data_IF_046450929280
#
_entry.id   IF_046450929280
#
_cell.length_a   1.000
_cell.length_b   1.000
_cell.length_c   1.000
_cell.angle_alpha   90.00
_cell.angle_beta   90.00
_cell.angle_gamma   90.00
#
_symmetry.space_group_name_H-M   'P 1'
#
loop_
_entity.id
_entity.type
_entity.pdbx_description
1 polymer ?
#
# COMPACT_ATOMS: atom_id res chain seq x y z
N UNK A 1 10.27 -48.14 3.98
CA UNK A 1 10.23 -48.97 5.19
C UNK A 1 10.45 -50.27 4.78
N UNK A 2 9.56 -50.69 3.31
CA UNK A 2 9.93 -52.64 3.13
C UNK A 2 11.41 -52.67 3.03
N UNK A 3 12.23 -51.35 2.25
CA UNK A 3 13.82 -52.06 1.90
C UNK A 3 14.49 -51.95 3.53
N UNK A 4 13.90 -51.47 4.43
CA UNK A 4 14.50 -51.08 5.82
C UNK A 4 14.57 -52.55 6.46
N UNK A 5 13.32 -53.04 6.06
CA UNK A 5 12.27 -54.79 6.51
C UNK A 5 13.44 -55.63 6.83
N UNK A 6 13.65 -55.86 5.02
CA UNK A 6 14.64 -57.23 4.38
C UNK A 6 15.81 -57.10 5.04
N UNK A 7 16.35 -55.54 5.31
CA UNK A 7 18.13 -55.24 5.27
C UNK A 7 18.02 -55.96 6.85
N UNK A 8 17.27 -55.32 7.84
CA UNK A 8 17.37 -54.95 8.90
C UNK A 8 16.28 -55.30 10.23
N UNK A 9 15.94 -56.46 9.89
CA UNK A 9 14.61 -56.88 10.85
C UNK A 9 14.52 -56.11 12.41
N UNK A 10 15.20 -56.68 12.77
CA UNK A 10 15.35 -56.42 14.02
C UNK A 10 15.23 -54.86 14.81
N UNK A 11 15.78 -54.20 13.77
CA UNK A 11 15.77 -52.82 14.28
C UNK A 11 14.51 -51.73 13.78
N UNK A 12 14.11 -52.59 13.16
CA UNK A 12 12.22 -52.70 12.75
C UNK A 12 11.51 -52.83 14.12
N UNK A 13 11.58 -53.71 14.79
CA UNK A 13 10.87 -54.32 16.03
C UNK A 13 11.32 -52.70 17.22
N UNK A 14 12.73 -52.88 17.05
CA UNK A 14 13.48 -51.73 18.27
C UNK A 14 12.64 -50.53 17.89
N UNK A 15 12.95 -50.05 16.54
CA UNK A 15 11.89 -48.80 16.28
C UNK A 15 10.68 -48.74 16.78
N UNK A 16 9.72 -49.62 16.06
CA UNK A 16 8.29 -49.99 16.62
C UNK A 16 8.21 -49.90 18.23
N UNK A 17 8.74 -50.56 18.91
CA UNK A 17 8.55 -50.23 20.39
C UNK A 17 9.58 -48.73 20.78
N UNK A 18 10.49 -48.22 20.48
CA UNK A 18 10.81 -47.16 20.68
C UNK A 18 9.58 -45.94 20.14
N UNK A 19 8.89 -45.95 19.52
CA UNK A 19 7.94 -45.30 19.51
C UNK A 19 6.74 -45.35 20.00
N UNK A 20 6.00 -46.86 20.48
CA UNK A 20 5.00 -47.18 21.70
C UNK A 20 5.42 -47.27 22.93
N UNK A 21 6.60 -46.90 23.27
CA UNK A 21 7.29 -47.09 24.46
C UNK A 21 7.59 -45.63 24.84
N UNK A 22 8.08 -44.65 23.89
CA UNK A 22 8.73 -43.26 24.28
C UNK A 22 7.88 -41.75 23.39
N UNK A 23 7.03 -42.47 23.08
CA UNK A 23 6.24 -40.84 22.19
C UNK A 23 4.94 -41.22 23.12
N UNK A 24 4.54 -39.96 23.76
CA UNK A 24 3.00 -39.33 24.32
C UNK A 24 2.35 -39.14 23.34
N UNK A 25 0.97 -39.79 23.02
CA UNK A 25 0.29 -39.13 22.32
C UNK A 25 -1.18 -38.30 23.46
N UNK A 26 -0.97 -36.80 23.39
CA UNK A 26 -2.30 -36.46 23.64
C UNK A 26 -3.30 -36.30 22.98
N UNK A 27 -4.34 -36.79 22.90
CA UNK A 27 -5.24 -36.89 22.40
C UNK A 27 -6.28 -35.63 22.71
N UNK A 28 -7.09 -34.81 21.96
CA UNK A 28 -7.76 -34.18 22.44
C UNK A 28 -9.70 -34.27 21.35
N UNK A 29 -10.23 -34.93 22.47
CA UNK A 29 -11.56 -34.96 21.70
C UNK A 29 -12.82 -34.09 22.16
N UNK A 30 -13.43 -33.19 20.92
CA UNK A 30 -14.03 -32.68 21.24
C UNK A 30 -15.91 -33.13 20.50
N UNK A 31 -16.68 -32.69 21.10
CA UNK A 31 -17.92 -33.18 21.21
C UNK A 31 -18.68 -32.30 19.92
N UNK A 32 -18.22 -31.37 18.93
CA UNK A 32 -18.85 -30.84 18.30
C UNK A 32 -17.50 -30.23 17.54
N UNK A 33 -17.47 -30.14 15.79
CA UNK A 33 -16.49 -29.27 15.09
C UNK A 33 -16.20 -27.63 15.40
N UNK A 34 -17.01 -27.01 16.34
CA UNK A 34 -17.06 -25.60 16.30
C UNK A 34 -16.23 -25.60 17.81
N UNK A 35 -16.01 -26.19 18.62
CA UNK A 35 -15.79 -26.74 20.05
C UNK A 35 -13.92 -27.01 19.59
N UNK A 36 -13.59 -28.29 18.78
CA UNK A 36 -12.41 -28.78 18.18
C UNK A 36 -11.89 -27.69 17.37
N UNK A 37 -12.61 -26.73 16.44
CA UNK A 37 -11.57 -25.59 15.99
C UNK A 37 -11.40 -24.60 16.96
N UNK A 38 -12.11 -24.32 18.28
CA UNK A 38 -11.48 -23.36 19.31
C UNK A 38 -10.88 -24.19 20.11
N UNK A 39 -11.23 -24.60 20.29
CA UNK A 39 -9.52 -25.75 21.30
C UNK A 39 -8.00 -25.44 20.45
N UNK A 40 -8.62 -26.12 18.95
CA UNK A 40 -7.03 -26.05 17.84
C UNK A 40 -6.64 -24.14 17.91
N UNK A 41 -7.85 -23.29 17.87
CA UNK A 41 -7.65 -21.90 17.93
C UNK A 41 -6.19 -22.06 18.87
N UNK A 42 -7.31 -21.80 20.06
CA UNK A 42 -6.73 -21.55 21.36
C UNK A 42 -5.54 -22.15 22.01
N UNK A 43 -5.02 -23.43 21.44
CA UNK A 43 -3.62 -24.03 21.68
C UNK A 43 -2.71 -23.35 20.70
N UNK A 44 -2.97 -23.28 19.52
CA UNK A 44 -1.98 -22.27 18.55
C UNK A 44 -1.52 -21.30 18.67
N UNK A 45 -2.85 -20.34 19.46
CA UNK A 45 -2.63 -18.93 20.36
C UNK A 45 -1.74 -18.83 21.36
N UNK A 46 -1.01 -20.40 21.73
CA UNK A 46 0.09 -20.17 23.20
C UNK A 46 1.24 -20.61 22.21
N UNK A 47 0.68 -21.41 20.54
CA UNK A 47 2.37 -21.22 20.10
C UNK A 47 2.23 -20.22 18.99
N UNK A 48 3.14 -20.40 17.94
CA UNK A 48 2.83 -19.03 16.37
C UNK A 48 1.63 -19.22 16.25
N UNK A 49 0.80 -18.41 16.38
CA UNK A 49 -0.61 -18.66 15.50
C UNK A 49 -0.85 -19.09 13.70
N UNK A 50 -1.25 -19.97 14.24
CA UNK A 50 -1.97 -19.88 12.72
C UNK A 50 -1.94 -18.97 11.77
N UNK A 51 -1.31 -18.72 10.47
CA UNK A 51 -2.17 -17.20 9.41
C UNK A 51 -3.50 -17.93 9.31
N UNK A 52 -4.23 -16.51 9.31
CA UNK A 52 -5.63 -16.73 8.62
C UNK A 52 -5.35 -17.55 6.98
N UNK A 53 -5.40 -16.98 6.84
CA UNK A 53 -4.60 -17.83 5.07
C UNK A 53 -4.44 -19.26 5.37
N UNK A 54 -3.97 -19.50 6.38
CA UNK A 54 -3.89 -21.19 6.54
C UNK A 54 -4.75 -22.00 6.79
N UNK A 55 -5.49 -21.33 7.39
CA UNK A 55 -6.92 -21.77 8.23
C UNK A 55 -8.21 -21.67 6.41
N UNK A 56 -7.57 -20.71 5.77
CA UNK A 56 -8.52 -20.72 4.57
C UNK A 56 -7.93 -21.47 3.40
N UNK A 57 -6.71 -21.95 3.30
CA UNK A 57 -6.09 -22.97 2.55
C UNK A 57 -6.89 -24.47 2.93
N UNK A 58 -7.00 -24.70 4.17
CA UNK A 58 -7.96 -25.86 4.27
C UNK A 58 -9.32 -25.97 4.24
N UNK A 59 -10.32 -24.84 3.78
CA UNK A 59 -11.37 -24.99 3.18
C UNK A 59 -11.62 -25.04 1.96
N UNK A 60 -10.62 -24.56 0.97
CA UNK A 60 -10.43 -24.69 -0.57
C UNK A 60 -10.03 -25.49 -0.57
N UNK A 61 -9.33 -26.50 -0.05
CA UNK A 61 -8.52 -27.38 -0.36
C UNK A 61 -10.10 -28.66 -0.05
N UNK A 62 -10.81 -28.64 1.01
CA UNK A 62 -12.33 -29.37 1.22
C UNK A 62 -13.03 -29.12 0.33
N UNK A 63 -13.52 -28.20 -0.21
CA UNK A 63 -13.78 -28.05 -1.47
C UNK A 63 -13.49 -28.44 -2.57
N UNK A 64 -12.32 -28.22 -3.10
CA UNK A 64 -11.91 -28.69 -4.27
C UNK A 64 -11.39 -30.06 -4.53
N UNK A 65 -11.44 -30.40 -2.85
CA UNK A 65 -11.00 -32.03 -2.68
C UNK A 65 -12.88 -32.97 -3.23
N UNK A 66 -14.06 -32.14 -3.04
CA UNK A 66 -14.69 -33.01 -3.01
C UNK A 66 -15.39 -32.96 -4.40
N UNK A 67 -14.91 -31.87 -5.11
CA UNK A 67 -15.08 -31.85 -6.70
C UNK A 67 -14.28 -32.54 -7.71
N UNK A 68 -13.15 -33.28 -6.41
CA UNK A 68 -12.55 -34.16 -7.63
C UNK A 68 -11.12 -33.33 -8.16
N UNK A 69 -10.80 -31.87 -7.88
CA UNK A 69 -9.91 -31.45 -8.25
C UNK A 69 -8.73 -30.71 -7.31
N UNK A 70 -8.74 -31.38 -6.39
CA UNK A 70 -7.55 -31.28 -5.57
C UNK A 70 -6.15 -30.78 -5.61
N UNK A 71 -5.65 -31.65 -6.98
CA UNK A 71 -4.03 -31.60 -7.66
C UNK A 71 -3.72 -30.21 -8.03
N UNK A 72 -5.28 -29.93 -8.80
CA UNK A 72 -5.25 -28.32 -9.20
C UNK A 72 -5.42 -27.14 -8.45
N UNK A 73 -6.34 -27.87 -7.31
CA UNK A 73 -5.61 -26.19 -6.18
C UNK A 73 -4.68 -26.27 -5.58
N UNK A 74 -3.85 -27.55 -5.33
CA UNK A 74 -2.79 -27.71 -4.81
C UNK A 74 -1.69 -26.42 -5.51
N UNK A 75 -1.53 -27.05 -6.79
CA UNK A 75 -0.81 -26.41 -7.99
C UNK A 75 -0.84 -24.66 -7.79
N UNK A 76 -2.61 -24.56 -7.81
CA UNK A 76 -2.71 -22.88 -7.97
C UNK A 76 -2.41 -21.95 -6.49
N UNK A 77 -2.34 -22.67 -5.52
CA UNK A 77 -2.36 -22.13 -4.37
C UNK A 77 -0.72 -22.03 -4.29
N UNK A 78 0.10 -22.85 -4.61
CA UNK A 78 1.63 -22.51 -4.69
C UNK A 78 1.69 -21.24 -5.10
N UNK A 79 1.25 -21.05 -6.39
CA UNK A 79 1.63 -19.72 -7.35
C UNK A 79 1.48 -18.82 -6.79
N UNK A 80 0.01 -18.67 -6.21
CA UNK A 80 -0.95 -17.46 -5.47
C UNK A 80 0.56 -17.29 -4.48
N UNK A 81 0.97 -18.03 -3.56
CA UNK A 81 0.94 -17.98 -2.06
C UNK A 81 3.08 -17.67 -2.46
N UNK A 82 3.68 -18.52 -3.49
CA UNK A 82 4.87 -17.83 -4.02
C UNK A 82 5.03 -15.96 -4.30
N UNK A 83 4.12 -15.77 -5.50
CA UNK A 83 3.31 -14.79 -5.76
C UNK A 83 3.26 -13.58 -4.49
N UNK A 84 2.29 -13.80 -3.69
CA UNK A 84 1.84 -12.92 -2.69
C UNK A 84 2.87 -12.83 -1.69
N UNK A 85 3.97 -13.79 -1.65
CA UNK A 85 5.30 -13.58 -1.19
C UNK A 85 6.39 -12.93 -1.21
N UNK A 86 6.05 -12.36 -3.02
CA UNK A 86 6.99 -11.59 -3.67
C UNK A 86 6.64 -10.24 -3.83
N UNK A 87 5.66 -9.91 -3.98
CA UNK A 87 4.60 -8.68 -4.25
C UNK A 87 4.29 -8.14 -2.83
N UNK A 88 3.89 -8.57 -1.79
CA UNK A 88 3.12 -8.03 -0.48
C UNK A 88 4.37 -7.94 0.60
N UNK A 89 4.72 -6.79 1.31
CA UNK A 89 5.27 -7.11 2.39
C UNK A 89 4.65 -5.90 3.51
N UNK A 90 3.83 -6.53 4.29
CA UNK A 90 2.43 -6.33 4.74
C UNK A 90 3.92 -5.72 6.36
N UNK A 91 3.46 -4.81 7.08
CA UNK A 91 4.01 -4.56 8.65
C UNK A 91 3.62 -5.55 9.19
N UNK A 92 2.35 -6.23 9.34
CA UNK A 92 1.37 -6.94 10.08
C UNK A 92 1.13 -8.45 9.31
N UNK A 93 0.97 -9.13 9.47
CA UNK A 93 0.37 -10.41 9.09
C UNK A 93 1.09 -11.44 7.61
N UNK A 94 0.44 -11.78 7.26
CA UNK A 94 0.83 -12.62 6.22
C UNK A 94 0.44 -12.09 5.07
N UNK A 95 1.94 -12.25 3.73
CA UNK A 95 1.31 -11.56 2.73
C UNK A 95 -0.21 -12.40 1.92
N UNK A 96 -0.21 -13.38 2.26
CA UNK A 96 -1.69 -13.90 1.96
C UNK A 96 -2.63 -13.28 2.37
N UNK A 97 -2.50 -13.12 4.04
CA UNK A 97 -3.44 -11.84 4.93
C UNK A 97 -3.93 -10.66 4.03
N UNK A 98 -2.93 -10.02 3.47
CA UNK A 98 -3.01 -8.82 2.81
C UNK A 98 -3.99 -9.13 1.60
N UNK A 99 -3.72 -9.95 1.05
CA UNK A 99 -4.46 -10.56 -0.48
C UNK A 99 -6.26 -10.44 -0.22
N UNK A 100 -6.29 -11.78 1.25
CA UNK A 100 -7.66 -11.42 1.59
C UNK A 100 -7.98 -10.30 2.27
N UNK A 101 -7.09 -9.31 2.78
CA UNK A 101 -7.94 -8.06 3.03
C UNK A 101 -8.30 -7.51 2.18
N UNK A 102 -7.80 -7.17 0.91
CA UNK A 102 -7.87 -6.55 -0.32
C UNK A 102 -9.11 -7.10 -0.61
N UNK A 103 -9.39 -8.48 -0.93
CA UNK A 103 -10.65 -8.73 -1.25
C UNK A 103 -12.08 -9.31 -0.63
N UNK A 104 -11.34 -9.36 0.95
CA UNK A 104 -12.42 -8.79 1.65
C UNK A 104 -13.60 -7.41 1.82
N UNK A 105 -12.90 -6.63 1.80
CA UNK A 105 -13.48 -5.31 1.07
C UNK A 105 -14.14 -5.00 0.05
N UNK A 106 -13.92 -5.89 -1.08
CA UNK A 106 -14.55 -6.07 -2.40
C UNK A 106 -16.35 -7.00 -1.65
N UNK A 107 -16.13 -8.14 -1.04
CA UNK A 107 -16.72 -8.93 -0.51
C UNK A 107 -18.12 -8.49 0.47
N UNK A 108 -17.41 -7.79 1.04
CA UNK A 108 -18.22 -7.03 2.60
C UNK A 108 -18.74 -5.48 1.44
N UNK A 109 -18.43 -5.07 0.35
CA UNK A 109 -18.98 -4.02 -0.59
C UNK A 109 -20.14 -5.00 -0.65
N UNK A 110 -19.79 -6.01 -1.74
CA UNK A 110 -21.16 -6.97 -2.09
C UNK A 110 -22.22 -7.14 -1.63
N UNK A 111 -21.96 -7.17 0.20
CA UNK A 111 -22.74 -7.86 1.71
C UNK A 111 -23.50 -6.15 1.77
N UNK A 112 -23.39 -5.18 0.76
CA UNK A 112 -23.89 -4.17 1.10
C UNK A 112 -23.26 -3.44 2.64
N UNK A 113 -21.94 -4.02 3.55
CA UNK A 113 -22.27 -3.92 4.47
C UNK A 113 -21.35 -1.86 4.88
N UNK A 114 -22.33 -1.20 5.49
CA UNK A 114 -21.66 0.00 5.51
C UNK A 114 -21.48 0.31 6.91
N UNK A 115 -21.05 -0.32 7.88
CA UNK A 115 -21.00 -0.09 9.17
C UNK A 115 -19.17 0.09 9.14
N UNK A 116 -18.89 0.54 9.99
CA UNK A 116 -17.18 1.17 10.00
C UNK A 116 -16.09 0.29 10.80
N UNK A 117 -16.63 -0.94 11.44
CA UNK A 117 -16.28 -2.06 12.42
C UNK A 117 -16.22 -2.73 11.51
N UNK A 118 -14.22 -2.75 11.32
CA UNK A 118 -13.61 -3.96 10.47
C UNK A 118 -13.82 -5.56 11.28
N UNK A 119 -14.78 -6.05 11.09
CA UNK A 119 -14.75 -7.87 11.69
C UNK A 119 -12.97 -8.16 11.21
N UNK A 120 -12.43 -8.88 11.94
CA UNK A 120 -11.32 -9.85 12.03
C UNK A 120 -11.23 -10.59 11.01
N UNK A 121 -10.06 -10.81 9.62
CA UNK A 121 -10.06 -11.55 8.63
C UNK A 121 -10.50 -12.94 8.50
N UNK A 122 -10.69 -13.59 9.96
CA UNK A 122 -11.32 -14.49 10.17
C UNK A 122 -12.44 -14.62 10.43
N UNK A 123 -13.15 -14.08 11.36
CA UNK A 123 -14.27 -13.27 11.73
C UNK A 123 -15.42 -13.38 10.51
N UNK A 124 -15.32 -12.54 9.01
CA UNK A 124 -15.31 -12.45 8.16
C UNK A 124 -15.99 -13.30 7.33
N UNK A 125 -14.48 -14.05 7.06
CA UNK A 125 -14.63 -15.23 5.98
C UNK A 125 -15.17 -16.43 6.58
N UNK A 126 -15.02 -16.97 8.58
CA UNK A 126 -15.83 -17.47 8.97
C UNK A 126 -17.14 -17.68 8.74
N UNK A 127 -17.75 -16.21 8.44
CA UNK A 127 -19.38 -16.28 8.30
C UNK A 127 -20.10 -16.91 7.37
N UNK A 128 -21.28 -17.82 8.16
CA UNK A 128 -22.37 -18.86 7.30
C UNK A 128 -21.61 -20.14 6.51
N UNK A 129 -20.55 -20.23 7.87
CA UNK A 129 -19.73 -21.62 7.47
C UNK A 129 -18.61 -21.47 6.50
N UNK A 130 -17.82 -20.43 6.63
CA UNK A 130 -16.85 -20.25 5.00
C UNK A 130 -17.69 -20.36 3.85
N UNK A 131 -18.70 -19.92 3.76
CA UNK A 131 -19.42 -19.64 2.31
C UNK A 131 -18.65 -19.51 1.37
N UNK A 132 -18.00 -18.37 1.66
CA UNK A 132 -16.98 -17.43 0.37
C UNK A 132 -16.23 -18.35 0.10
N UNK A 133 -15.28 -19.40 1.15
CA UNK A 133 -14.33 -19.79 0.52
C UNK A 133 -15.16 -21.24 -0.32
N UNK A 134 -16.16 -21.20 -0.28
CA UNK A 134 -16.42 -23.02 -0.92
C UNK A 134 -17.42 -22.51 -2.31
N UNK A 135 -16.56 -21.30 -2.67
CA UNK A 135 -17.08 -20.76 -4.44
C UNK A 135 -15.74 -20.61 -5.12
N UNK A 136 -16.28 -21.05 -5.95
CA UNK A 136 -14.65 -21.69 -7.24
C UNK A 136 -14.23 -19.78 -7.67
N UNK A 137 -15.31 -19.02 -7.55
CA UNK A 137 -15.01 -18.00 -8.45
C UNK A 137 -14.54 -16.53 -7.00
N UNK A 138 -14.40 -17.30 -5.61
CA UNK A 138 -13.25 -16.50 -4.57
C UNK A 138 -11.79 -16.78 -5.27
N UNK A 139 -11.43 -17.78 -5.55
CA UNK A 139 -10.13 -18.50 -6.37
C UNK A 139 -9.59 -17.48 -7.56
N UNK A 140 -10.64 -17.50 -8.27
CA UNK A 140 -10.17 -16.88 -9.15
C UNK A 140 -10.33 -15.65 -9.40
N UNK A 141 -10.75 -14.82 -8.29
CA UNK A 141 -10.95 -13.54 -8.26
C UNK A 141 -9.27 -13.20 -7.31
N UNK A 142 -9.26 -14.15 -6.63
CA UNK A 142 -8.10 -13.51 -5.50
C UNK A 142 -6.48 -13.85 -6.87
N UNK A 143 -6.66 -14.70 -7.27
CA UNK A 143 -5.52 -14.72 -8.59
C UNK A 143 -6.08 -13.83 -9.15
N UNK A 144 -6.83 -13.26 -9.86
CA UNK A 144 -6.86 -11.81 -10.56
C UNK A 144 -6.45 -10.88 -9.99
N UNK A 145 -7.01 -10.86 -8.43
CA UNK A 145 -6.44 -9.45 -7.56
C UNK A 145 -4.94 -9.44 -7.51
N UNK A 146 -4.63 -10.90 -7.02
CA UNK A 146 -2.63 -10.83 -7.04
C UNK A 146 -2.36 -10.50 -8.09
N UNK A 147 -2.50 -10.71 -9.69
CA UNK A 147 -1.80 -10.09 -10.76
C UNK A 147 -1.99 -8.90 -11.11
N UNK A 148 -3.50 -8.37 -10.67
CA UNK A 148 -3.16 -7.24 -10.67
C UNK A 148 -2.44 -6.34 -9.75
N UNK A 149 -2.47 -6.28 -8.95
CA UNK A 149 -1.36 -5.64 -7.95
C UNK A 149 0.25 -6.49 -8.06
N UNK A 150 0.64 -7.59 -8.76
CA UNK A 150 1.75 -7.70 -9.38
C UNK A 150 2.45 -6.81 -10.35
N UNK A 151 1.33 -6.20 -11.52
CA UNK A 151 1.40 -5.45 -12.09
C UNK A 151 1.77 -4.54 -11.74
N UNK A 152 0.50 -3.94 -10.44
CA UNK A 152 0.79 -2.17 -10.20
C UNK A 152 2.59 -2.35 -9.26
N UNK A 153 2.89 -3.65 -8.87
CA UNK A 153 4.04 -3.35 -7.88
C UNK A 153 5.46 -3.70 -9.10
N UNK A 154 5.51 -4.40 -10.61
CA UNK A 154 6.49 -4.05 -11.46
C UNK A 154 6.43 -3.07 -12.29
N UNK A 155 5.35 -2.00 -11.82
CA UNK A 155 4.58 -1.12 -12.73
C UNK A 155 4.77 -1.43 -14.12
N UNK A 156 4.45 -2.54 -14.72
CA UNK A 156 3.80 -2.74 -16.00
C UNK A 156 2.21 -3.06 -16.25
N UNK A 157 2.43 -3.06 -17.63
CA UNK A 157 1.09 -3.05 -18.46
C UNK A 157 0.15 -1.75 -18.23
N UNK A 158 0.66 -0.74 -17.75
CA UNK A 158 -0.41 0.75 -17.26
C UNK A 158 0.97 1.53 -18.43
N UNK A 159 -0.57 2.63 -18.47
CA UNK A 159 0.01 3.67 -19.26
C UNK A 159 0.83 4.98 -18.11
N UNK A 160 1.91 5.64 -18.88
CA UNK A 160 2.61 6.49 -18.47
C UNK A 160 1.71 7.45 -17.07
N UNK A 161 0.74 7.97 -17.53
CA UNK A 161 0.00 8.74 -16.81
C UNK A 161 -0.56 7.86 -15.38
N UNK A 162 -1.05 6.60 -15.71
CA UNK A 162 -1.76 5.24 -14.97
C UNK A 162 -0.72 5.38 -13.60
N UNK A 163 0.66 4.99 -14.31
CA UNK A 163 1.84 4.25 -13.27
C UNK A 163 2.28 5.57 -13.11
N UNK A 164 2.64 6.72 -13.31
CA UNK A 164 2.55 8.03 -12.43
C UNK A 164 1.51 8.43 -11.09
N UNK A 165 -0.01 7.86 -11.27
CA UNK A 165 -0.77 8.27 -10.25
C UNK A 165 -0.50 7.07 -9.22
N UNK A 166 -0.37 5.62 -9.79
CA UNK A 166 -0.18 4.78 -8.84
C UNK A 166 1.35 5.23 -8.44
N UNK A 167 2.11 5.37 -8.31
CA UNK A 167 3.62 5.68 -7.56
C UNK A 167 3.08 7.01 -6.82
N UNK A 168 2.61 8.31 -6.88
CA UNK A 168 2.11 8.88 -6.14
C UNK A 168 0.76 8.29 -5.01
N UNK A 169 0.22 6.99 -5.38
CA UNK A 169 -0.86 6.67 -4.44
C UNK A 169 -0.11 5.74 -3.30
N UNK A 170 1.31 4.97 -3.76
CA UNK A 170 2.70 4.13 -2.97
C UNK A 170 2.65 5.07 -1.49
N UNK A 171 2.75 6.56 -1.90
CA UNK A 171 2.77 7.55 -0.51
C UNK A 171 1.95 8.03 -0.21
N UNK A 172 0.45 7.79 -0.27
CA UNK A 172 -0.91 7.84 0.50
C UNK A 172 -0.77 7.74 1.59
N UNK A 173 -1.12 8.90 2.78
CA UNK A 173 -1.48 9.19 3.91
C UNK A 173 -1.73 8.19 4.26
N UNK A 174 -2.76 7.09 4.34
CA UNK A 174 -3.71 5.92 4.37
C UNK A 174 -3.43 4.97 3.25
N UNK A 175 -3.59 3.89 4.00
CA UNK A 175 -3.45 2.56 3.42
C UNK A 175 -4.92 2.10 2.41
N UNK A 176 -6.18 3.37 2.96
CA UNK A 176 -7.54 2.57 2.34
C UNK A 176 -7.89 2.63 0.55
N UNK A 177 -6.61 3.42 -0.13
CA UNK A 177 -6.76 3.68 -1.39
C UNK A 177 -6.26 2.13 -1.92
N UNK A 178 -6.17 1.04 -1.15
CA UNK A 178 -5.98 0.05 -1.88
C UNK A 178 -6.65 -0.85 -2.01
N UNK A 179 -7.27 -0.38 -1.09
CA UNK A 179 -8.89 -1.74 -0.91
C UNK A 179 -9.82 -0.78 -1.63
N UNK A 180 -9.69 0.77 -1.90
CA UNK A 180 -10.97 1.28 -3.21
C UNK A 180 -10.42 0.58 -4.85
N UNK A 181 -9.04 0.47 -4.72
CA UNK A 181 -8.55 0.49 -5.90
C UNK A 181 -8.83 -1.17 -6.16
N UNK A 182 -8.37 -2.08 -5.57
CA UNK A 182 -8.63 -3.66 -5.51
C UNK A 182 -9.98 -3.64 -5.83
N UNK A 183 -11.08 -3.43 -5.12
CA UNK A 183 -12.40 -3.22 -5.36
C UNK A 183 -12.71 -2.82 -6.76
N UNK A 184 -12.33 -1.42 -6.99
CA UNK A 184 -12.57 -1.17 -8.38
C UNK A 184 -11.78 -1.88 -9.35
N UNK A 185 -10.86 -2.64 -9.31
CA UNK A 185 -10.61 -3.53 -10.19
C UNK A 185 -11.32 -4.67 -10.50
N UNK A 186 -11.94 -5.54 -9.51
CA UNK A 186 -12.66 -6.26 -9.08
C UNK A 186 -13.94 -6.11 -9.85
N UNK A 187 -14.40 -5.08 -9.76
CA UNK A 187 -15.94 -4.37 -10.40
C UNK A 187 -15.45 -4.40 -11.73
N UNK A 188 -14.39 -3.61 -12.06
CA UNK A 188 -14.70 -2.81 -13.39
C UNK A 188 -13.85 -4.17 -14.50
N UNK A 189 -13.25 -4.97 -14.23
CA UNK A 189 -12.47 -5.75 -14.69
C UNK A 189 -13.31 -6.46 -16.01
N UNK A 190 -12.83 -6.70 -17.38
CA UNK A 190 -13.64 -7.58 -18.24
C UNK A 190 -13.37 -8.96 -17.52
N UNK A 191 -13.50 -10.22 -18.43
CA UNK A 191 -13.03 -11.38 -18.64
C UNK A 191 -11.40 -11.73 -18.72
N UNK A 192 -10.92 -11.00 -19.49
CA UNK A 192 -9.22 -10.73 -19.42
C UNK A 192 -8.34 -10.25 -18.31
N UNK A 193 -8.93 -9.13 -17.74
CA UNK A 193 -8.46 -8.64 -16.56
C UNK A 193 -8.05 -7.39 -16.92
N UNK A 194 -8.55 -6.83 -18.42
CA UNK A 194 -8.20 -5.37 -18.88
C UNK A 194 -8.63 -4.40 -18.18
N UNK A 195 -8.41 -3.00 -18.29
CA UNK A 195 -9.16 -2.12 -17.83
C UNK A 195 -9.21 -1.46 -18.67
N UNK A 196 -10.12 0.40 -18.82
CA UNK A 196 -10.24 1.19 -19.12
C UNK A 196 -9.36 2.30 -18.61
N UNK A 197 -8.41 2.58 -19.37
CA UNK A 197 -6.87 3.44 -19.48
C UNK A 197 -7.79 4.92 -18.96
N UNK A 198 -8.63 5.39 -19.11
CA UNK A 198 -8.86 6.43 -18.86
C UNK A 198 -9.71 6.89 -17.61
N UNK A 199 -10.53 5.53 -17.91
CA UNK A 199 -11.28 5.59 -16.27
C UNK A 199 -10.40 5.09 -15.11
N UNK A 200 -9.78 4.74 -14.91
CA UNK A 200 -8.30 3.65 -14.17
C UNK A 200 -7.90 5.80 -13.89
N UNK A 201 -7.41 6.06 -14.86
CA UNK A 201 -6.25 7.81 -14.49
C UNK A 201 -7.52 8.36 -13.81
N UNK A 202 -8.80 8.14 -14.39
CA UNK A 202 -9.84 9.21 -13.57
C UNK A 202 -9.97 8.80 -11.93
N UNK A 203 -10.06 7.72 -11.91
CA UNK A 203 -10.37 7.54 -10.22
C UNK A 203 -9.42 7.58 -9.62
N UNK A 204 -8.21 6.72 -10.13
CA UNK A 204 -7.24 7.78 -9.35
C UNK A 204 -6.93 8.65 -8.86
N UNK A 205 -6.73 9.76 -9.74
CA UNK A 205 -6.95 10.55 -9.46
C UNK A 205 -7.60 11.86 -8.77
N UNK A 206 -9.19 11.30 -8.70
CA UNK A 206 -10.22 11.28 -7.42
C UNK A 206 -9.82 10.94 -6.37
N UNK A 207 -9.44 9.67 -6.29
CA UNK A 207 -9.41 8.97 -4.47
C UNK A 207 -8.16 9.24 -3.99
N UNK A 208 -7.15 10.09 -5.14
CA UNK A 208 -5.65 10.81 -4.45
C UNK A 208 -6.20 12.27 -3.90
N UNK A 209 -6.76 12.67 -4.66
CA UNK A 209 -7.29 13.79 -3.94
C UNK A 209 -7.93 14.08 -2.34
N UNK A 210 -9.24 13.44 -2.76
CA UNK A 210 -10.38 12.82 -1.33
C UNK A 210 -9.81 12.72 0.39
N UNK A 211 -8.33 11.35 -0.83
CA UNK A 211 -8.09 10.56 0.77
C UNK A 211 -6.52 11.64 1.34
N UNK A 212 -6.02 12.76 -0.25
CA UNK A 212 -5.21 13.45 1.05
C UNK A 212 -5.90 14.51 1.79
N UNK A 213 -7.03 15.19 0.94
CA UNK A 213 -7.59 16.25 1.71
C UNK A 213 -8.15 16.32 3.05
N UNK A 214 -8.99 14.62 3.07
CA UNK A 214 -9.34 14.20 4.06
C UNK A 214 -9.09 13.41 5.42
N UNK A 215 -7.36 13.52 4.70
CA UNK A 215 -6.79 12.91 6.07
C UNK A 215 -5.65 13.66 6.39
N UNK A 216 -5.79 15.39 5.74
CA UNK A 216 -5.74 16.77 6.32
C UNK A 216 -6.64 17.21 7.01
N UNK A 217 -8.04 17.29 6.90
CA UNK A 217 -8.96 18.12 7.38
C UNK A 217 -9.54 16.71 8.68
N UNK A 218 -9.39 15.54 8.44
CA UNK A 218 -9.75 14.71 9.88
C UNK A 218 -8.70 13.72 10.04
N UNK A 219 -7.90 14.22 10.83
CA UNK A 219 -6.57 13.10 11.44
C UNK A 219 -6.99 11.99 12.34
N UNK A 220 -6.93 10.67 11.53
CA UNK A 220 -6.66 9.67 12.18
C UNK A 220 -7.04 8.32 11.21
N UNK A 221 -6.28 7.21 11.90
CA UNK A 221 -5.90 5.70 11.12
C UNK A 221 -7.52 5.63 10.61
N UNK A 222 -8.42 5.52 10.87
CA UNK A 222 -9.56 4.84 10.87
C UNK A 222 -10.87 6.43 10.49
N UNK A 223 -10.23 7.43 10.31
CA UNK A 223 -10.95 8.46 9.93
C UNK A 223 -11.62 8.32 8.44
N UNK A 224 -11.11 7.70 7.55
CA UNK A 224 -11.17 6.80 5.78
C UNK A 224 -12.19 6.45 6.02
N UNK A 225 -12.89 5.24 6.81
CA UNK A 225 -13.48 4.22 7.27
C UNK A 225 -15.08 5.22 6.52
N UNK A 226 -15.72 5.70 7.62
CA UNK A 226 -16.45 6.38 7.03
C UNK A 226 -17.08 6.43 5.68
N UNK A 227 -16.20 7.78 4.84
CA UNK A 227 -16.57 7.87 3.62
C UNK A 227 -16.04 6.76 2.82
N UNK A 228 -15.40 6.07 2.90
CA UNK A 228 -14.93 5.04 1.67
C UNK A 228 -15.86 3.56 1.77
N UNK A 229 -16.65 3.71 3.08
CA UNK A 229 -16.90 2.09 3.07
C UNK A 229 -18.23 2.22 1.92
N UNK A 230 -19.14 3.60 2.19
CA UNK A 230 -20.08 3.61 1.07
C UNK A 230 -19.65 4.00 -0.22
N UNK A 231 -18.34 4.25 -0.46
CA UNK A 231 -17.61 4.34 -1.92
C UNK A 231 -17.81 2.91 -2.37
N UNK A 232 -17.08 1.87 -1.60
CA UNK A 232 -16.75 0.47 -1.74
C UNK A 232 -17.73 -0.17 -2.51
N UNK A 233 -19.17 0.21 -1.91
CA UNK A 233 -20.25 -0.38 -2.19
C UNK A 233 -20.74 0.29 -3.24
N UNK A 234 -21.13 1.89 -3.65
CA UNK A 234 -21.01 2.62 -4.77
C UNK A 234 -20.06 1.82 -6.06
N UNK A 235 -19.10 1.45 -5.91
CA UNK A 235 -18.14 1.16 -7.17
C UNK A 235 -18.96 -0.62 -7.04
N UNK A 236 -18.89 -1.50 -6.26
CA UNK A 236 -19.26 -2.86 -6.44
C UNK A 236 -21.43 -2.95 -7.20
N UNK A 237 -21.85 -1.51 -6.66
CA UNK A 237 -23.29 -1.94 -7.62
C UNK A 237 -23.18 -0.44 -9.14
N UNK A 238 -21.66 -0.31 -9.56
CA UNK A 238 -21.99 0.26 -10.69
C UNK A 238 -22.66 1.57 -10.84
N UNK A 239 -22.68 2.64 -9.16
CA UNK A 239 -23.19 3.90 -9.04
C UNK A 239 -21.44 4.91 -8.95
N UNK A 240 -21.30 6.28 -9.59
CA UNK A 240 -20.37 7.08 -9.58
C UNK A 240 -20.01 7.21 -7.72
N UNK A 241 -18.66 7.12 -7.63
CA UNK A 241 -17.63 7.62 -6.38
C UNK A 241 -17.88 9.08 -6.55
N UNK A 242 -18.71 9.44 -5.80
CA UNK A 242 -18.53 11.28 -5.97
C UNK A 242 -18.33 11.67 -4.52
N UNK A 243 -18.26 10.85 -3.29
CA UNK A 243 -18.08 11.45 -1.68
C UNK A 243 -18.94 12.46 -1.94
N UNK A 244 -19.58 12.39 -2.40
CA UNK A 244 -20.72 14.05 -2.13
C UNK A 244 -20.98 14.27 -0.67
N UNK A 245 -21.09 13.66 0.23
CA UNK A 245 -21.50 14.12 1.64
C UNK A 245 -20.08 14.52 2.45
N UNK A 246 -18.93 14.40 1.60
CA UNK A 246 -17.91 14.98 2.19
C UNK A 246 -16.90 15.99 1.46
N UNK A 247 -17.59 16.61 0.69
CA UNK A 247 -17.10 17.80 0.09
C UNK A 247 -15.97 18.29 0.88
N UNK A 248 -15.22 19.32 0.81
CA UNK A 248 -14.27 20.29 1.26
C UNK A 248 -15.02 21.72 0.77
N UNK A 249 -14.76 22.66 1.52
CA UNK A 249 -15.04 24.03 2.07
C UNK A 249 -13.43 24.49 1.75
N UNK A 250 -13.64 25.64 0.46
CA UNK A 250 -11.83 26.05 -0.01
C UNK A 250 -11.97 26.89 0.71
N UNK A 251 -12.10 27.54 1.72
CA UNK A 251 -11.40 28.77 2.55
C UNK A 251 -10.78 27.97 3.75
N UNK A 252 -11.92 26.97 4.38
CA UNK A 252 -11.00 26.17 5.55
C UNK A 252 -10.68 24.92 5.05
N UNK A 253 -9.97 24.51 3.60
CA UNK A 253 -9.04 23.21 3.71
C UNK A 253 -7.86 23.94 3.31
N UNK A 254 -8.31 25.03 2.85
CA UNK A 254 -6.67 26.34 2.64
C UNK A 254 -5.88 26.45 3.86
N UNK A 255 -7.14 27.06 4.79
CA UNK A 255 -6.50 27.07 6.21
C UNK A 255 -5.90 25.92 6.90
N UNK A 256 -6.29 24.75 6.75
CA UNK A 256 -5.98 23.82 7.35
C UNK A 256 -4.42 23.06 6.75
N UNK A 257 -4.18 23.71 5.43
CA UNK A 257 -3.02 23.51 4.42
C UNK A 257 -1.82 24.56 5.48
N UNK A 258 -2.40 25.90 5.70
CA UNK A 258 -1.38 26.67 6.10
C UNK A 258 -1.06 26.30 6.87
N UNK A 259 -1.90 25.78 8.04
CA UNK A 259 -1.96 25.91 9.77
C UNK A 259 -1.09 24.18 9.99
N UNK A 260 -1.13 23.34 8.82
CA UNK A 260 -0.49 21.85 9.25
C UNK A 260 1.29 22.63 9.43
N UNK A 261 1.68 21.43 10.00
CA UNK A 261 3.17 21.30 10.78
C UNK A 261 3.81 20.33 9.50
N UNK A 262 4.74 20.62 8.85
CA UNK A 262 4.79 19.69 7.47
C UNK A 262 6.57 18.97 8.00
N UNK A 263 6.17 18.03 9.22
CA UNK A 263 7.20 17.81 9.97
C UNK A 263 8.05 16.61 8.94
N UNK A 264 8.88 16.00 9.24
CA UNK A 264 9.95 14.76 8.62
C UNK A 264 8.95 13.58 8.79
N UNK A 265 8.39 13.78 10.47
CA UNK A 265 7.82 12.47 10.81
C UNK A 265 6.43 11.93 10.06
N UNK A 266 5.81 13.25 9.65
CA UNK A 266 4.50 12.80 9.00
C UNK A 266 4.33 12.13 7.71
N UNK A 267 3.91 11.41 8.10
CA UNK A 267 3.52 10.28 6.86
C UNK A 267 3.12 11.43 5.53
N UNK A 268 2.45 12.17 5.88
CA UNK A 268 1.22 13.19 4.90
C UNK A 268 2.46 14.24 4.52
N UNK A 269 3.76 14.49 4.70
CA UNK A 269 4.71 15.52 4.21
C UNK A 269 5.19 14.95 3.12
N UNK A 270 5.48 13.85 3.11
CA UNK A 270 5.84 12.80 1.91
C UNK A 270 5.49 12.79 0.53
N UNK A 271 3.50 12.28 1.18
CA UNK A 271 2.50 12.54 0.43
C UNK A 271 2.56 13.61 -0.22
N UNK A 272 2.82 14.60 -0.27
CA UNK A 272 2.45 15.97 -0.71
C UNK A 272 3.44 15.94 -1.24
N UNK A 273 4.60 15.77 -0.98
CA UNK A 273 5.98 15.99 -1.73
C UNK A 273 6.33 15.12 -3.08
N UNK A 274 5.78 13.96 -3.51
CA UNK A 274 5.78 13.18 -3.99
C UNK A 274 4.30 13.95 -4.75
N UNK A 275 3.22 13.92 -4.73
CA UNK A 275 2.26 14.32 -5.45
C UNK A 275 2.56 15.65 -6.16
N UNK A 276 3.29 17.02 -5.82
CA UNK A 276 3.85 17.76 -5.81
C UNK A 276 5.04 17.72 -7.13
N UNK A 277 6.31 16.76 -7.21
CA UNK A 277 6.72 16.22 -7.79
C UNK A 277 6.42 15.54 -9.19
N UNK A 278 5.09 15.10 -8.89
CA UNK A 278 4.45 14.83 -10.06
C UNK A 278 3.09 15.38 -10.59
N UNK A 279 3.39 16.75 -10.20
CA UNK A 279 2.13 17.38 -10.46
C UNK A 279 2.90 17.97 -12.25
N UNK A 280 4.33 18.32 -12.38
CA UNK A 280 5.28 18.35 -13.50
C UNK A 280 5.35 17.67 -14.42
N UNK A 281 4.79 17.25 -15.59
CA UNK A 281 4.69 16.28 -16.06
C UNK A 281 5.66 15.73 -17.22
N UNK A 282 6.41 16.51 -16.97
CA UNK A 282 7.81 16.26 -17.16
C UNK A 282 8.66 15.46 -16.26
N UNK A 283 8.41 15.10 -14.79
CA UNK A 283 9.38 14.66 -13.99
C UNK A 283 9.11 12.93 -14.35
N UNK A 284 10.25 12.38 -14.72
CA UNK A 284 10.05 11.11 -14.69
C UNK A 284 10.04 9.81 -14.00
N UNK A 285 9.39 9.16 -14.55
CA UNK A 285 8.83 7.89 -13.42
C UNK A 285 10.40 7.20 -12.92
N UNK A 286 10.18 7.27 -11.44
CA UNK A 286 11.11 6.41 -10.44
C UNK A 286 10.40 4.88 -10.16
N UNK A 287 11.38 4.07 -10.10
CA UNK A 287 11.56 2.93 -9.50
C UNK A 287 10.99 2.84 -8.20
N UNK A 288 10.41 1.97 -7.57
CA UNK A 288 9.17 1.72 -6.26
C UNK A 288 10.12 1.43 -5.25
N UNK A 289 11.15 0.46 -5.66
CA UNK A 289 12.69 -0.08 -4.77
C UNK A 289 13.59 1.57 -4.26
N UNK A 290 13.22 2.29 -5.11
CA UNK A 290 13.79 4.05 -4.99
C UNK A 290 13.64 4.37 -3.31
N UNK A 291 14.63 4.07 -2.66
CA UNK A 291 14.51 5.11 -1.36
C UNK A 291 14.41 6.44 -1.48
N UNK A 292 13.15 7.09 -1.09
CA UNK A 292 13.14 8.45 -0.93
C UNK A 292 12.88 9.24 0.32
N UNK A 293 14.06 10.45 0.80
CA UNK A 293 13.58 10.78 2.09
C UNK A 293 13.82 12.00 1.53
N UNK A 294 13.14 12.87 2.65
CA UNK A 294 12.54 14.47 2.81
C UNK A 294 14.01 14.98 2.88
N UNK A 295 14.17 15.93 1.58
CA UNK A 295 16.03 16.99 1.63
C UNK A 295 14.68 17.96 1.94
N UNK A 296 15.94 18.77 2.85
CA UNK A 296 16.23 20.46 3.02
C UNK A 296 16.81 21.46 2.30
N UNK A 297 15.87 21.83 1.23
CA UNK A 297 16.46 22.88 -0.05
C UNK A 297 17.34 23.80 0.63
N UNK A 298 16.91 24.36 1.71
CA UNK A 298 17.63 25.34 2.50
C UNK A 298 17.75 24.46 3.42
N UNK A 299 19.20 24.19 3.97
CA UNK A 299 19.75 22.92 4.66
C UNK A 299 19.76 23.34 5.72
N UNK A 300 20.04 22.58 6.97
CA UNK A 300 19.96 23.17 8.54
C UNK A 300 20.85 23.57 8.69
N UNK A 301 21.98 23.30 8.69
CA UNK A 301 23.46 24.10 8.56
C UNK A 301 23.35 25.28 8.54
N UNK A 302 23.34 25.63 7.27
CA UNK A 302 22.95 26.72 6.44
C UNK A 302 22.31 27.40 7.58
N UNK A 303 20.76 27.62 7.79
CA UNK A 303 20.03 28.45 8.67
C UNK A 303 20.63 28.19 10.44
N UNK A 304 21.93 27.56 10.92
CA UNK A 304 22.61 27.43 12.60
C UNK A 304 23.44 29.15 12.00
N UNK A 305 24.09 29.20 10.63
CA UNK A 305 25.06 29.83 10.40
C UNK A 305 24.14 31.52 10.00
N UNK A 306 22.96 31.07 9.07
CA UNK A 306 22.34 32.10 8.81
C UNK A 306 20.74 32.00 8.89
N UNK A 307 19.90 32.30 9.85
CA UNK A 307 18.90 31.96 10.40
C UNK A 307 17.64 32.56 9.63
N UNK A 308 17.26 31.81 9.22
CA UNK A 308 15.85 32.14 8.93
C UNK A 308 15.10 33.27 9.30
N UNK A 309 14.31 34.43 8.86
CA UNK A 309 13.65 35.33 9.83
C UNK A 309 12.16 34.96 10.73
N UNK A 310 11.63 34.16 9.63
CA UNK A 310 10.56 32.95 10.06
C UNK A 310 11.27 31.77 10.80
N UNK A 311 11.27 31.38 11.38
CA UNK A 311 11.64 29.94 12.12
C UNK A 311 10.78 28.83 11.75
N UNK A 312 9.83 28.89 11.40
CA UNK A 312 8.90 28.21 10.89
C UNK A 312 8.87 27.40 9.44
N UNK A 313 9.89 28.66 8.56
CA UNK A 313 9.95 28.39 7.21
C UNK A 313 10.72 27.01 7.37
N UNK A 314 11.74 27.31 7.87
CA UNK A 314 12.97 25.44 8.14
C UNK A 314 11.74 24.54 7.70
N UNK A 315 11.05 24.38 8.29
CA UNK A 315 10.06 23.34 8.29
C UNK A 315 8.90 23.40 7.21
N UNK A 316 8.50 24.51 6.77
CA UNK A 316 7.57 24.85 5.83
C UNK A 316 7.92 23.58 4.28
N UNK A 317 6.35 23.57 3.77
CA UNK A 317 6.31 22.73 2.81
C UNK A 317 7.13 22.84 1.93
N UNK A 318 7.51 24.38 1.68
CA UNK A 318 8.23 25.06 0.23
C UNK A 318 9.99 24.41 0.55
N UNK A 319 10.04 24.26 1.69
CA UNK A 319 11.62 24.07 1.76
C UNK A 319 11.63 22.85 1.68
N UNK A 320 11.37 21.99 1.28
CA UNK A 320 10.87 20.08 1.52
C UNK A 320 10.84 19.90 0.08
N UNK A 321 11.79 18.73 -0.56
CA UNK A 321 11.73 18.08 -1.54
C UNK A 321 12.03 16.24 -1.28
N UNK A 322 11.35 15.38 -1.78
CA UNK A 322 11.82 14.21 -1.80
C UNK A 322 12.92 14.46 -2.64
N UNK A 323 13.56 13.17 -2.45
CA UNK A 323 15.26 12.89 -2.71
C UNK A 323 15.68 11.60 -2.89
N UNK A 324 16.29 11.18 -3.42
CA UNK A 324 17.18 9.86 -3.49
C UNK A 324 18.10 9.79 -2.69
N UNK A 325 17.78 8.85 -1.22
CA UNK A 325 18.74 8.58 -0.53
C UNK A 325 20.42 8.67 -0.85
N UNK A 326 20.70 8.11 -1.86
CA UNK A 326 21.77 7.93 -2.25
C UNK A 326 22.22 9.24 -2.94
N UNK A 327 21.57 10.21 -3.09
CA UNK A 327 21.97 11.69 -3.77
C UNK A 327 21.88 12.70 -2.47
N UNK A 328 20.90 12.26 -1.62
CA UNK A 328 21.01 13.20 -0.35
C UNK A 328 22.09 12.74 0.69
N UNK A 329 22.72 12.00 0.76
CA UNK A 329 23.84 11.53 1.67
C UNK A 329 25.09 12.36 0.95
N UNK A 330 24.80 11.99 -0.28
CA UNK A 330 25.93 13.06 -1.17
C UNK A 330 25.96 14.48 -0.73
N UNK A 331 24.69 15.12 -1.32
CA UNK A 331 24.31 16.56 -0.88
C UNK A 331 24.86 17.30 0.23
N UNK A 332 24.51 16.05 1.39
CA UNK A 332 25.09 16.70 2.98
C UNK A 332 24.34 18.17 3.01
N UNK A 333 24.20 18.58 4.40
CA UNK A 333 23.98 19.74 4.57
C UNK A 333 25.07 21.33 4.40
N UNK A 334 25.32 20.91 2.78
CA UNK A 334 25.67 22.31 2.10
C UNK A 334 24.87 23.34 1.49
N UNK A 335 25.29 24.64 0.76
CA UNK A 335 24.79 25.43 0.03
C UNK A 335 24.32 25.08 -0.65
N UNK A 336 22.99 25.26 -1.29
CA UNK A 336 22.67 24.73 -2.33
C UNK A 336 23.44 24.85 -3.73
N UNK A 337 24.64 25.71 -3.85
CA UNK A 337 25.61 26.03 -5.19
C UNK A 337 26.75 24.95 -5.03
N UNK A 338 26.92 24.32 -3.70
CA UNK A 338 27.22 23.35 -3.67
C UNK A 338 26.52 22.08 -3.70
N UNK A 339 25.20 21.98 -3.62
CA UNK A 339 24.52 21.02 -3.63
C UNK A 339 24.54 20.57 -5.15
N UNK A 340 24.61 21.83 -6.25
CA UNK A 340 24.06 22.10 -7.57
C UNK A 340 24.79 20.88 -8.01
N UNK A 341 26.03 20.04 -8.07
CA UNK A 341 26.52 19.11 -8.27
C UNK A 341 26.77 17.95 -8.45
N UNK A 342 25.67 17.75 -6.99
CA UNK A 342 25.37 16.26 -6.98
C UNK A 342 24.14 15.78 -7.34
N UNK A 343 23.00 17.54 -7.51
CA UNK A 343 21.30 17.06 -8.31
C UNK A 343 22.16 16.97 -9.77
N UNK A 344 22.53 17.79 -10.18
CA UNK A 344 23.06 17.34 -11.92
C UNK A 344 23.95 16.33 -12.15
N UNK A 345 24.50 15.87 -11.19
CA UNK A 345 25.29 14.72 -11.17
C UNK A 345 27.02 15.15 -11.87
N UNK A 346 27.68 14.14 -11.98
CA UNK A 346 29.50 14.61 -12.44
C UNK A 346 29.54 13.35 -12.48
N UNK A 347 31.11 13.78 -13.40
CA UNK A 347 32.05 12.82 -13.16
C UNK A 347 33.26 12.58 -12.05
N UNK A 348 33.53 11.64 -11.56
CA UNK A 348 34.28 12.01 -10.39
C UNK A 348 35.92 11.86 -10.96
N UNK A 349 36.77 11.63 -9.53
CA UNK A 349 37.96 11.60 -10.69
C UNK A 349 38.75 10.44 -10.99
N UNK A 350 37.62 8.74 -11.23
CA UNK A 350 37.86 8.15 -12.16
C UNK A 350 37.46 8.31 -13.03
N UNK A 351 36.87 9.08 -13.63
CA UNK A 351 36.78 9.30 -14.87
C UNK A 351 34.91 8.62 -14.97
N UNK A 352 34.28 8.24 -13.83
CA UNK A 352 33.03 7.37 -13.85
C UNK A 352 32.27 8.46 -13.80
N UNK A 353 31.16 8.25 -14.56
CA UNK A 353 29.68 9.32 -14.14
C UNK A 353 29.05 8.70 -13.43
N UNK A 354 28.55 9.69 -12.53
CA UNK A 354 28.02 9.53 -11.01
C UNK A 354 26.45 10.25 -11.16
N UNK A 355 25.54 9.62 -11.34
CA UNK A 355 24.01 9.96 -11.55
C UNK A 355 23.40 11.02 -10.33
N UNK A 356 22.54 11.93 -10.83
CA UNK A 356 22.13 13.32 -9.98
C UNK A 356 21.20 13.05 -9.28
N UNK A 357 20.13 13.34 -8.97
CA UNK A 357 18.77 13.49 -8.98
C UNK A 357 17.68 13.14 -9.88
N UNK A 358 16.54 12.09 -9.81
CA UNK A 358 15.57 12.11 -10.90
C UNK A 358 14.58 13.46 -10.57
N UNK A 359 14.80 13.95 -9.54
CA UNK A 359 13.64 14.93 -9.22
C UNK A 359 14.15 16.19 -9.75
N UNK A 360 12.81 16.38 -10.36
CA UNK A 360 13.03 17.78 -11.98
C UNK A 360 13.46 18.16 -11.21
N UNK A 361 12.28 18.91 -10.24
CA UNK A 361 12.08 20.25 -9.37
C UNK A 361 13.86 21.03 -9.17
N UNK A 362 14.43 19.96 -8.46
CA UNK A 362 15.47 20.32 -7.41
C UNK A 362 16.99 20.76 -8.68
N UNK A 363 16.56 19.96 -9.84
CA UNK A 363 17.37 20.13 -10.65
C UNK A 363 16.95 21.36 -11.02
N UNK A 364 15.74 22.14 -11.59
CA UNK A 364 16.17 23.39 -12.16
C UNK A 364 15.68 24.34 -10.85
N UNK A 365 15.34 24.12 -9.30
CA UNK A 365 16.21 25.06 -7.85
C UNK A 365 17.39 25.48 -8.44
N UNK A 366 18.37 24.30 -8.66
CA UNK A 366 19.29 24.65 -8.22
C UNK A 366 20.07 25.14 -9.24
N UNK A 367 19.54 25.62 -10.42
CA UNK A 367 20.32 26.23 -11.79
C UNK A 367 19.52 27.82 -11.21
N UNK A 368 18.58 28.04 -10.79
CA UNK A 368 18.42 29.52 -10.65
C UNK A 368 19.45 30.27 -9.32
N UNK A 369 20.02 28.93 -8.65
CA UNK A 369 21.49 30.29 -8.06
C UNK A 369 21.12 30.06 -6.68
N UNK A 370 20.45 30.69 -5.75
CA UNK A 370 20.51 31.16 -4.37
C UNK A 370 19.06 30.99 -4.08
N UNK A 371 18.75 30.09 -2.81
CA UNK A 371 17.35 29.69 -2.60
C UNK A 371 17.13 30.54 -1.19
N UNK A 372 16.44 31.41 -1.09
CA UNK A 372 15.79 32.50 -0.64
C UNK A 372 14.47 32.13 0.95
N UNK A 373 14.86 32.34 1.56
CA UNK A 373 13.45 32.59 2.32
C UNK A 373 12.08 33.46 1.96
N UNK A 374 12.42 34.06 0.45
CA UNK A 374 11.22 34.38 -0.09
C UNK A 374 10.50 33.17 -1.10
N UNK A 375 11.55 32.49 -1.54
CA UNK A 375 11.65 31.14 -2.60
C UNK A 375 10.48 29.90 -1.33
N UNK A 376 11.02 29.88 -0.05
CA UNK A 376 10.25 29.18 0.79
C UNK A 376 8.69 29.43 0.83
N UNK A 377 8.37 30.98 0.94
CA UNK A 377 6.97 31.43 1.65
C UNK A 377 6.73 30.96 -0.23
N UNK A 378 7.27 31.39 -1.45
CA UNK A 378 6.33 31.70 -2.59
C UNK A 378 6.17 30.03 -3.18
N UNK A 379 7.10 29.17 -2.79
CA UNK A 379 6.19 27.68 -2.96
C UNK A 379 5.86 27.10 -2.43
N UNK A 380 5.23 27.59 -1.30
CA UNK A 380 4.66 27.06 0.18
C UNK A 380 3.56 27.31 -0.56
N UNK A 381 3.08 28.50 -0.91
CA UNK A 381 1.88 28.94 -1.80
C UNK A 381 1.27 28.29 -2.47
N UNK A 382 2.50 28.29 -3.75
CA UNK A 382 2.28 27.54 -4.67
C UNK A 382 1.72 26.48 -4.66
N UNK A 383 2.06 25.60 -3.84
CA UNK A 383 2.04 24.09 -3.79
C UNK A 383 0.64 24.03 -3.13
N UNK A 384 0.18 24.83 -2.26
CA UNK A 384 -0.90 24.41 -1.97
C UNK A 384 -2.10 25.17 -2.65
N UNK A 385 -1.63 26.09 -2.90
CA UNK A 385 -3.01 26.50 -4.33
C UNK A 385 -3.14 25.89 -5.47
N UNK A 386 -1.81 25.17 -5.96
CA UNK A 386 -2.05 24.01 -6.76
C UNK A 386 -2.74 22.82 -6.80
N UNK A 387 -2.78 22.43 -5.43
CA UNK A 387 -3.19 21.41 -4.59
C UNK A 387 -4.79 21.63 -4.63
N UNK A 388 -5.43 22.56 -3.97
CA UNK A 388 -6.46 23.35 -4.14
C UNK A 388 -7.60 23.60 -5.18
N UNK A 389 -7.11 24.24 -5.64
CA UNK A 389 -7.19 24.66 -7.33
C UNK A 389 -7.27 22.73 -8.06
N UNK A 390 -6.75 21.67 -8.03
CA UNK A 390 -6.70 20.63 -8.24
C UNK A 390 -7.58 19.50 -7.62
N UNK A 391 -8.27 20.15 -6.14
CA UNK A 391 -9.75 19.42 -5.73
C UNK A 391 -10.87 20.15 -6.63
N UNK A 392 -10.40 21.13 -6.78
CA UNK A 392 -11.59 22.12 -7.37
C UNK A 392 -12.70 21.53 -9.04
N UNK A 393 -10.92 20.94 -9.77
CA UNK A 393 -10.85 20.46 -10.78
C UNK A 393 -11.77 19.05 -11.03
N UNK A 394 -11.29 18.45 -9.88
CA UNK A 394 -11.67 16.97 -9.50
C UNK A 394 -13.29 17.04 -8.69
N UNK A 395 -14.09 18.07 -8.89
CA UNK A 395 -15.39 18.41 -7.79
C UNK A 395 -15.21 17.62 -6.51
N UNK A 396 -14.30 18.11 -6.28
CA UNK A 396 -14.71 17.56 -4.00
C UNK A 396 -14.26 19.07 -3.53
N UNK A 397 -14.59 20.31 -4.05
CA UNK A 397 -14.84 21.23 -3.38
C UNK A 397 -16.26 21.77 -3.41
N UNK A 398 -17.10 21.70 -2.31
CA UNK A 398 -18.26 22.71 -2.47
C UNK A 398 -18.05 23.82 -3.59
N UNK A 399 -19.25 23.97 -3.87
CA UNK A 399 -19.60 25.09 -4.37
C UNK A 399 -19.87 26.65 -3.95
#
# INVERSE_FOLDING_TARGET
MAEMASEWPSYIALFAARILNNVILLPIEAESQDTALRIFSTLNDRGLPLADADIFKSQFYKHFSIEGRKDEFVARWKVLEETANLIFKPTSGTPLDELFTRYMYYRRAKKGIRDTTTKSLRDFYSDSSYEILREDATLDDLESLLDFWKRVDAQEGFSERVARRLFVLNYAPNGMWAYLLSTWFLAKRNTKGELDDKELYDFLCYITGFIYAYSLERPGVNALRGPVYPALIDIVEGRKVDFSAHLFDRETITGRFRSYQFTNQRRFTRSMLVWWAYSDPKQPLMDLDTTLEIEHIYARKRNEVHPLSNRSNLEALGNKAMLEKRVNIRASDYQLTDKRKYYEGYVNDKGVEVSGTAVRELVEIARCGDFTESDIETRTEQIITTFVEWLGKLGLLRE
#
